data_IF_605686152851
#
_entry.id   IF_605686152851
#
_cell.length_a   1.000
_cell.length_b   1.000
_cell.length_c   1.000
_cell.angle_alpha   90.00
_cell.angle_beta   90.00
_cell.angle_gamma   90.00
#
_symmetry.space_group_name_H-M   'P 1'
#
loop_
_entity.id
_entity.type
_entity.pdbx_description
1 polymer ?
#
# COMPACT_ATOMS: atom_id res chain seq x y z
N UNK A 1 -15.58 -14.00 1.34
CA UNK A 1 -15.00 -12.44 1.83
C UNK A 1 -15.47 -12.42 3.46
N UNK A 2 -14.27 -11.66 4.33
CA UNK A 2 -14.49 -11.14 5.20
C UNK A 2 -15.26 -10.02 5.15
N UNK A 3 -16.43 -9.68 6.57
CA UNK A 3 -16.64 -8.20 6.85
C UNK A 3 -16.13 -6.59 6.41
N UNK A 4 -14.81 -6.85 6.86
CA UNK A 4 -13.97 -5.42 6.87
C UNK A 4 -13.77 -5.62 5.35
N UNK A 5 -13.33 -6.29 4.38
CA UNK A 5 -13.15 -6.19 2.97
C UNK A 5 -14.43 -6.05 2.41
N UNK A 6 -15.73 -6.00 2.88
CA UNK A 6 -16.43 -5.79 2.22
C UNK A 6 -16.85 -4.36 2.23
N UNK A 7 -16.87 -3.75 3.43
CA UNK A 7 -16.75 -2.38 3.98
C UNK A 7 -15.62 -1.43 2.77
N UNK A 8 -14.77 -2.10 2.82
CA UNK A 8 -13.47 -1.10 2.01
C UNK A 8 -13.94 -0.88 0.72
N UNK A 9 -15.12 -1.66 -0.02
CA UNK A 9 -15.73 -1.67 -1.37
C UNK A 9 -16.73 -0.88 -1.60
N UNK A 10 -18.00 -0.45 -0.27
CA UNK A 10 -19.02 -0.26 -0.60
C UNK A 10 -18.98 1.28 -1.57
N UNK A 11 -18.03 1.94 -1.57
CA UNK A 11 -17.69 3.30 -2.75
C UNK A 11 -17.87 3.06 -3.94
N UNK A 12 -17.01 1.69 -4.19
CA UNK A 12 -16.88 1.38 -5.40
C UNK A 12 -17.64 0.63 -6.36
N UNK A 13 -18.31 -0.22 -5.33
CA UNK A 13 -20.12 -1.09 -5.70
C UNK A 13 -20.86 0.23 -5.68
N UNK A 14 -21.39 1.27 -5.05
CA UNK A 14 -22.01 2.20 -5.25
C UNK A 14 -21.87 3.05 -6.54
N UNK A 15 -20.26 3.43 -7.55
CA UNK A 15 -20.06 3.86 -8.01
C UNK A 15 -20.11 3.00 -9.72
N UNK A 16 -20.30 1.79 -9.14
CA UNK A 16 -20.26 0.35 -10.54
C UNK A 16 -18.71 0.39 -10.62
N UNK A 17 -17.93 1.14 -10.18
CA UNK A 17 -16.14 1.18 -11.00
C UNK A 17 -15.43 -0.78 -10.14
N UNK A 18 -16.25 -1.11 -10.00
CA UNK A 18 -15.57 -2.72 -9.37
C UNK A 18 -15.66 -3.77 -10.61
N UNK A 19 -14.55 -4.38 -10.42
CA UNK A 19 -15.02 -5.57 -11.73
C UNK A 19 -16.29 -6.55 -11.11
N UNK A 20 -16.48 -7.19 -12.40
CA UNK A 20 -17.30 -8.20 -12.64
C UNK A 20 -17.57 -9.17 -11.13
N UNK A 21 -16.64 -9.96 -11.37
CA UNK A 21 -15.94 -10.58 -10.16
C UNK A 21 -16.15 -10.10 -9.11
N UNK A 22 -15.60 -8.94 -8.41
CA UNK A 22 -15.46 -8.95 -7.09
C UNK A 22 -16.74 -7.65 -6.83
N UNK A 23 -17.71 -7.50 -7.70
CA UNK A 23 -19.06 -7.07 -7.69
C UNK A 23 -20.02 -8.28 -7.36
N UNK A 24 -20.24 -9.31 -8.07
CA UNK A 24 -20.61 -10.63 -7.74
C UNK A 24 -20.68 -11.12 -6.24
N UNK A 25 -19.32 -11.00 -5.82
CA UNK A 25 -18.82 -11.27 -4.34
C UNK A 25 -19.06 -10.34 -3.10
N UNK A 26 -19.18 -9.27 -3.88
CA UNK A 26 -19.79 -8.18 -2.18
C UNK A 26 -21.15 -8.61 -2.55
N UNK A 27 -22.39 -8.63 -3.80
CA UNK A 27 -23.73 -8.60 -3.83
C UNK A 27 -24.07 -10.18 -2.83
N UNK A 28 -23.59 -11.52 -3.19
CA UNK A 28 -23.23 -12.41 -2.61
C UNK A 28 -23.37 -12.26 -0.68
N UNK A 29 -22.33 -11.00 -0.57
CA UNK A 29 -21.60 -11.02 0.96
C UNK A 29 -23.03 -10.23 1.70
N UNK A 30 -23.65 -9.24 0.38
CA UNK A 30 -24.49 -8.31 1.12
C UNK A 30 -26.04 -8.98 1.47
N UNK A 31 -25.84 -10.38 0.47
CA UNK A 31 -27.40 -10.96 0.49
C UNK A 31 -27.24 -12.08 1.94
N UNK A 32 -26.19 -12.62 2.41
CA UNK A 32 -25.56 -13.44 3.41
C UNK A 32 -25.51 -13.26 5.02
N UNK A 33 -24.90 -11.80 5.12
CA UNK A 33 -24.22 -10.86 5.93
C UNK A 33 -25.23 -9.90 6.27
N UNK A 34 -26.50 -10.08 7.21
CA UNK A 34 -26.75 -8.84 7.62
C UNK A 34 -26.44 -7.72 8.18
N UNK A 35 -25.35 -7.78 8.64
CA UNK A 35 -24.52 -6.84 9.02
C UNK A 35 -23.97 -5.49 8.31
N UNK A 36 -23.70 -7.01 6.90
CA UNK A 36 -22.80 -5.55 6.19
C UNK A 36 -24.07 -4.87 5.55
N UNK A 37 -25.48 -5.53 5.16
CA UNK A 37 -26.42 -4.87 4.52
C UNK A 37 -26.80 -3.89 5.35
N UNK A 38 -26.64 -3.65 7.07
CA UNK A 38 -27.12 -2.41 7.61
C UNK A 38 -26.06 -1.78 7.27
N UNK A 39 -25.22 -1.73 7.33
CA UNK A 39 -23.85 -0.75 7.34
C UNK A 39 -24.33 -0.25 5.54
N UNK A 40 -24.48 -0.91 4.54
CA UNK A 40 -24.58 -0.74 3.33
C UNK A 40 -25.40 0.37 3.00
N UNK A 41 -26.73 -0.09 3.65
CA UNK A 41 -27.88 1.08 3.49
C UNK A 41 -27.33 2.27 4.25
N UNK A 42 -26.89 2.28 5.24
CA UNK A 42 -26.46 3.55 6.17
C UNK A 42 -25.35 4.64 5.44
N UNK A 43 -24.94 3.58 4.72
CA UNK A 43 -23.35 4.53 3.62
C UNK A 43 -24.44 4.80 2.41
N UNK A 44 -26.05 4.23 1.52
CA UNK A 44 -26.33 4.82 0.83
C UNK A 44 -27.53 5.82 1.17
N UNK A 45 -27.63 5.43 2.54
CA UNK A 45 -28.95 7.24 2.81
C UNK A 45 -27.71 8.03 3.32
N UNK A 46 -26.39 8.54 3.54
CA UNK A 46 -25.41 9.16 3.57
C UNK A 46 -25.28 10.02 2.45
N UNK A 47 -25.04 8.91 1.44
CA UNK A 47 -24.66 9.31 0.05
C UNK A 47 -26.08 10.06 -0.65
N UNK A 48 -27.07 9.50 -0.59
CA UNK A 48 -28.60 10.04 -0.85
C UNK A 48 -28.76 11.29 0.27
N UNK A 49 -28.19 11.59 1.36
CA UNK A 49 -28.36 13.05 1.95
C UNK A 49 -27.42 14.06 1.05
N UNK A 50 -26.17 13.49 0.88
CA UNK A 50 -25.34 14.72 0.27
C UNK A 50 -25.84 14.83 -1.28
N UNK A 51 -26.62 13.93 -1.77
CA UNK A 51 -26.85 13.66 -3.22
C UNK A 51 -28.51 15.40 -2.97
N UNK A 52 -29.04 15.39 -2.08
CA UNK A 52 -29.91 16.40 -1.73
C UNK A 52 -29.10 17.87 -1.26
N UNK A 53 -28.24 17.95 -1.52
CA UNK A 53 -27.46 19.47 -1.45
C UNK A 53 -28.01 20.28 -2.51
N UNK A 54 -28.14 21.78 -2.62
CA UNK A 54 -28.81 22.43 -3.48
C UNK A 54 -27.69 22.74 -4.62
N UNK A 55 -27.83 22.21 -5.73
CA UNK A 55 -27.02 22.03 -6.97
C UNK A 55 -26.81 23.60 -6.97
N UNK A 56 -24.96 24.07 -6.94
CA UNK A 56 -24.46 25.44 -6.58
C UNK A 56 -24.29 25.82 -8.22
N UNK A 57 -25.20 26.97 -8.56
CA UNK A 57 -25.02 27.38 -10.06
C UNK A 57 -23.79 28.28 -10.22
N UNK A 58 -22.70 27.73 -11.50
CA UNK A 58 -21.34 28.24 -11.57
C UNK A 58 -21.86 29.63 -11.52
N UNK A 59 -20.47 30.50 -11.14
CA UNK A 59 -20.25 31.81 -12.00
C UNK A 59 -20.34 31.87 -13.10
N UNK A 60 -21.41 33.22 -13.53
CA UNK A 60 -21.50 33.73 -14.65
C UNK A 60 -20.00 33.91 -15.74
N UNK A 61 -19.04 33.84 -14.66
CA UNK A 61 -17.52 33.82 -15.84
C UNK A 61 -17.26 32.42 -15.57
N UNK A 62 -17.14 31.34 -15.31
CA UNK A 62 -17.09 30.20 -15.47
C UNK A 62 -16.85 29.69 -16.90
N UNK A 63 -17.36 29.30 -17.78
CA UNK A 63 -16.89 28.89 -18.86
C UNK A 63 -15.88 29.81 -19.72
N UNK A 64 -15.76 31.48 -19.15
CA UNK A 64 -14.75 31.68 -20.25
C UNK A 64 -13.36 31.57 -19.01
N UNK A 65 -13.26 31.60 -17.95
CA UNK A 65 -12.28 31.14 -17.23
C UNK A 65 -11.60 30.04 -17.42
N UNK A 66 -12.56 29.10 -17.48
CA UNK A 66 -12.27 27.98 -17.67
C UNK A 66 -11.69 27.90 -19.11
N UNK A 67 -12.16 28.39 -20.33
CA UNK A 67 -11.84 28.60 -21.93
C UNK A 67 -10.34 29.34 -21.39
N UNK A 68 -10.00 30.38 -20.89
CA UNK A 68 -8.58 30.84 -20.73
C UNK A 68 -8.11 29.59 -20.29
N UNK A 69 -7.90 29.21 -19.12
CA UNK A 69 -7.32 28.19 -18.26
C UNK A 69 -6.63 26.80 -19.50
N UNK A 70 -8.17 26.23 -20.11
CA UNK A 70 -7.57 25.18 -21.11
C UNK A 70 -6.69 25.23 -22.22
N UNK A 71 -6.81 27.16 -22.98
CA UNK A 71 -6.25 27.63 -23.82
C UNK A 71 -4.66 27.53 -23.25
N UNK A 72 -4.34 28.35 -22.19
CA UNK A 72 -2.92 28.20 -21.03
C UNK A 72 -2.29 26.75 -20.99
N UNK A 73 -3.31 25.50 -20.90
CA UNK A 73 -2.80 24.74 -20.76
C UNK A 73 -2.39 24.01 -22.08
N UNK A 74 -3.47 23.96 -22.85
CA UNK A 74 -3.04 23.20 -24.49
C UNK A 74 -1.82 23.89 -25.11
N UNK A 75 -1.35 25.46 -24.92
CA UNK A 75 -0.61 26.41 -24.97
C UNK A 75 0.97 25.67 -24.61
N UNK A 76 1.00 25.02 -23.22
CA UNK A 76 2.37 24.86 -22.52
C UNK A 76 2.80 23.44 -23.54
N UNK A 77 4.31 23.88 -23.22
CA UNK A 77 4.67 22.90 -24.43
C UNK A 77 4.72 21.47 -23.37
N UNK A 78 4.34 20.18 -24.11
CA UNK A 78 4.24 18.87 -23.22
C UNK A 78 4.68 18.96 -22.51
N UNK A 79 4.84 18.60 -21.21
CA UNK A 79 5.74 18.36 -20.00
C UNK A 79 7.05 17.41 -20.66
N UNK A 80 8.12 17.94 -21.15
CA UNK A 80 9.14 17.52 -21.30
C UNK A 80 9.71 16.71 -19.83
N UNK A 81 9.10 15.10 -20.55
CA UNK A 81 9.76 14.34 -19.62
C UNK A 81 11.11 14.54 -19.07
N UNK A 82 11.57 15.60 -18.09
CA UNK A 82 13.41 16.23 -18.18
C UNK A 82 13.93 14.90 -17.71
N UNK A 83 14.33 14.37 -18.59
CA UNK A 83 15.38 13.34 -19.14
C UNK A 83 16.86 13.33 -18.40
N UNK A 84 16.51 12.99 -16.52
CA UNK A 84 17.80 13.58 -16.05
C UNK A 84 18.45 11.75 -16.39
N UNK A 85 17.77 10.80 -17.24
CA UNK A 85 18.10 9.55 -17.84
C UNK A 85 19.03 10.06 -18.74
N UNK A 86 18.41 10.95 -20.06
CA UNK A 86 18.91 11.43 -21.06
C UNK A 86 20.40 12.20 -21.05
N UNK A 87 20.53 13.11 -20.41
CA UNK A 87 21.97 13.76 -19.79
C UNK A 87 22.74 12.85 -19.30
N UNK A 88 22.50 11.67 -18.52
CA UNK A 88 23.38 10.70 -17.29
C UNK A 88 23.80 9.87 -18.53
N UNK A 89 22.42 9.15 -19.51
CA UNK A 89 23.09 8.17 -20.45
C UNK A 89 23.92 9.01 -22.03
N UNK A 90 23.72 9.92 -22.34
CA UNK A 90 24.58 10.78 -23.29
C UNK A 90 26.11 11.23 -22.68
N UNK A 91 26.47 11.61 -21.51
CA UNK A 91 27.26 11.41 -20.95
C UNK A 91 28.02 10.28 -21.02
N UNK A 92 27.24 9.27 -20.53
CA UNK A 92 27.94 7.91 -20.14
C UNK A 92 28.07 7.06 -21.45
N UNK A 93 27.37 7.49 -22.60
CA UNK A 93 27.83 7.03 -23.80
C UNK A 93 29.38 7.47 -24.69
N UNK A 94 29.50 9.06 -24.54
CA UNK A 94 30.66 9.45 -24.69
C UNK A 94 31.51 9.23 -23.91
N UNK A 95 31.34 8.09 -22.67
CA UNK A 95 33.00 7.85 -21.96
C UNK A 95 33.23 6.49 -22.26
N UNK A 96 31.72 5.77 -22.55
CA UNK A 96 32.05 4.15 -22.95
C UNK A 96 32.60 3.95 -24.16
N UNK A 97 32.25 4.73 -25.21
CA UNK A 97 32.56 5.00 -26.55
C UNK A 97 33.98 4.90 -26.85
N UNK A 98 35.59 4.92 -26.03
CA UNK A 98 36.32 4.60 -26.46
C UNK A 98 37.01 3.37 -25.90
N UNK A 99 37.34 2.71 -26.70
CA UNK A 99 37.61 0.73 -26.59
C UNK A 99 38.46 0.69 -25.75
N UNK A 100 39.37 1.62 -24.92
CA UNK A 100 39.70 1.62 -23.46
C UNK A 100 39.10 0.90 -22.34
N UNK A 101 37.68 1.23 -22.79
CA UNK A 101 36.40 0.85 -21.49
C UNK A 101 35.99 -0.61 -21.95
N UNK A 102 36.26 -0.79 -23.36
CA UNK A 102 35.93 -2.65 -23.16
C UNK A 102 36.97 -2.97 -22.69
N UNK A 103 38.50 -3.42 -22.88
CA UNK A 103 39.25 -4.08 -21.93
C UNK A 103 39.28 -4.11 -20.25
N UNK A 104 38.67 -3.20 -19.95
CA UNK A 104 38.55 -2.82 -18.41
C UNK A 104 37.01 -3.63 -17.94
N UNK A 105 35.93 -3.28 -18.67
CA UNK A 105 35.00 -3.95 -18.59
C UNK A 105 34.93 -5.54 -18.32
N UNK A 106 35.51 -5.72 -19.65
CA UNK A 106 36.23 -7.45 -19.39
C UNK A 106 37.04 -8.36 -18.85
N UNK A 107 38.06 -7.05 -18.09
CA UNK A 107 38.55 -7.28 -16.83
C UNK A 107 37.80 -7.92 -16.05
N UNK A 108 37.36 -6.77 -15.38
CA UNK A 108 36.18 -7.11 -14.24
C UNK A 108 35.33 -7.94 -14.42
N UNK A 109 35.03 -8.38 -15.81
CA UNK A 109 34.16 -9.26 -15.45
C UNK A 109 34.41 -10.79 -15.13
N UNK A 110 36.00 -10.91 -16.16
CA UNK A 110 36.35 -12.10 -16.15
C UNK A 110 37.08 -12.25 -14.47
N UNK A 111 37.26 -11.19 -13.58
CA UNK A 111 37.76 -11.53 -12.01
C UNK A 111 36.21 -11.55 -11.39
N UNK A 112 35.24 -10.98 -11.58
CA UNK A 112 33.90 -11.52 -11.26
C UNK A 112 34.25 -12.96 -11.34
N UNK A 113 33.60 -13.69 -12.47
CA UNK A 113 33.48 -14.57 -13.07
C UNK A 113 34.57 -15.69 -12.28
N UNK A 114 35.74 -15.45 -12.12
CA UNK A 114 36.59 -16.64 -11.44
C UNK A 114 36.30 -16.25 -9.65
N UNK A 115 36.13 -15.23 -9.29
CA UNK A 115 35.59 -14.67 -7.75
C UNK A 115 34.63 -15.70 -7.71
N UNK A 116 33.72 -15.78 -8.44
CA UNK A 116 32.26 -16.68 -8.60
C UNK A 116 32.65 -17.93 -8.88
N UNK A 117 33.37 -18.28 -8.95
CA UNK A 117 33.98 -19.86 -9.53
C UNK A 117 34.26 -20.32 -8.34
N UNK A 118 35.64 -19.38 -7.92
CA UNK A 118 36.43 -20.02 -6.48
C UNK A 118 35.21 -19.95 -5.60
N UNK A 119 34.45 -19.23 -5.23
CA UNK A 119 33.69 -19.26 -3.92
C UNK A 119 32.47 -20.92 -4.05
N UNK A 120 32.44 -20.93 -5.59
CA UNK A 120 31.82 -22.20 -5.88
C UNK A 120 32.47 -23.38 -5.37
N UNK A 121 33.30 -22.97 -5.84
CA UNK A 121 34.79 -23.89 -5.36
C UNK A 121 34.89 -24.33 -3.86
N UNK A 122 35.06 -23.22 -3.12
CA UNK A 122 35.30 -23.19 -1.80
C UNK A 122 34.20 -23.80 -0.74
N UNK A 123 32.65 -23.70 -1.84
CA UNK A 123 31.26 -24.22 -0.87
C UNK A 123 31.31 -25.66 -1.35
N UNK A 124 32.18 -26.03 -2.47
CA UNK A 124 32.37 -27.61 -2.19
C UNK A 124 33.57 -28.28 -1.35
N UNK A 125 34.11 -27.96 -0.97
CA UNK A 125 35.00 -28.58 0.21
C UNK A 125 34.93 -28.30 1.27
N UNK A 126 33.76 -27.24 2.13
CA UNK A 126 32.76 -27.18 2.91
C UNK A 126 31.95 -28.11 3.02
N UNK A 127 31.39 -28.98 2.56
CA UNK A 127 30.30 -29.70 2.21
C UNK A 127 30.50 -30.92 2.91
N UNK A 128 31.69 -31.31 2.55
CA UNK A 128 32.22 -33.14 2.79
C UNK A 128 32.62 -32.95 4.32
N UNK A 129 32.24 -32.19 5.21
CA UNK A 129 32.64 -32.63 6.60
C UNK A 129 31.70 -32.46 7.77
N UNK A 130 30.66 -32.74 7.24
CA UNK A 130 29.45 -33.26 8.10
C UNK A 130 28.19 -34.73 8.01
N UNK A 131 29.06 -35.18 7.87
CA UNK A 131 28.36 -36.70 7.71
C UNK A 131 29.09 -38.08 8.89
N UNK A 132 30.07 -37.40 9.75
CA UNK A 132 30.53 -38.49 11.26
C UNK A 132 30.84 -38.00 12.50
N UNK A 133 29.58 -37.52 12.71
CA UNK A 133 29.87 -37.45 14.12
C UNK A 133 28.47 -37.43 14.55
N UNK A 134 27.46 -38.15 14.43
CA UNK A 134 25.88 -38.84 15.32
C UNK A 134 25.24 -39.62 15.33
N UNK A 135 26.75 -40.92 16.03
CA UNK A 135 26.24 -42.24 16.55
C UNK A 135 27.42 -42.51 17.29
N UNK A 136 26.58 -42.05 19.05
CA UNK A 136 26.59 -42.78 20.20
C UNK A 136 26.38 -41.96 21.11
N UNK A 137 24.98 -41.52 21.67
CA UNK A 137 25.25 -41.23 23.43
C UNK A 137 23.53 -42.41 23.09
N UNK A 138 23.75 -43.32 23.95
CA UNK A 138 22.38 -43.77 24.27
C UNK A 138 21.51 -43.37 25.24
N UNK A 139 20.02 -43.56 25.14
CA UNK A 139 19.28 -43.96 25.73
C UNK A 139 19.50 -43.46 27.15
N UNK A 140 18.34 -42.79 27.96
CA UNK A 140 18.07 -42.85 29.46
C UNK A 140 16.69 -42.24 29.51
N UNK A 141 15.34 -43.07 29.59
CA UNK A 141 13.96 -42.78 30.66
C UNK A 141 12.77 -41.95 29.56
N UNK A 142 12.00 -42.86 30.19
CA UNK A 142 10.57 -42.80 29.18
C UNK A 142 9.55 -42.65 30.39
N UNK A 143 8.74 -41.85 30.11
CA UNK A 143 7.50 -41.78 31.06
C UNK A 143 7.05 -40.68 31.53
N UNK A 144 6.45 -39.62 31.56
CA UNK A 144 4.85 -39.75 31.50
C UNK A 144 3.46 -39.04 31.95
N UNK A 145 2.89 -39.06 32.01
CA UNK A 145 1.44 -38.24 32.57
C UNK A 145 1.42 -36.82 32.03
N UNK A 146 0.49 -36.31 30.74
CA UNK A 146 -0.97 -36.17 31.37
C UNK A 146 -1.58 -35.07 32.82
N UNK A 147 -2.06 -34.56 31.83
CA UNK A 147 -2.95 -33.62 33.07
C UNK A 147 -2.28 -32.55 33.21
N UNK A 148 -3.04 -31.26 33.53
CA UNK A 148 -4.62 -30.57 33.81
C UNK A 148 -4.01 -29.00 33.44
N UNK A 149 -5.07 -28.55 32.32
CA UNK A 149 -6.85 -27.98 33.24
C UNK A 149 -5.92 -26.59 33.65
N UNK A 150 -7.00 -26.06 33.99
CA UNK A 150 -7.38 -24.38 34.21
C UNK A 150 -7.06 -23.36 33.26
N UNK A 151 -8.11 -22.87 32.71
CA UNK A 151 -8.86 -21.59 33.35
C UNK A 151 -8.70 -20.57 33.34
N UNK A 152 -8.73 -19.00 32.99
CA UNK A 152 -10.02 -18.73 33.10
C UNK A 152 -10.40 -16.94 32.25
N UNK A 153 -11.26 -17.00 31.25
CA UNK A 153 -11.88 -15.64 30.97
C UNK A 153 -13.24 -15.85 32.40
N UNK A 154 -12.90 -14.63 33.18
CA UNK A 154 -14.36 -13.67 33.08
C UNK A 154 -14.69 -12.95 32.15
N UNK A 155 -15.43 -12.54 31.14
CA UNK A 155 -16.72 -11.00 31.25
C UNK A 155 -17.05 -11.20 32.73
N UNK A 156 -17.30 -10.06 32.87
CA UNK A 156 -17.88 -9.17 33.92
C UNK A 156 -18.34 -7.72 33.07
N UNK A 157 -19.91 -8.42 32.75
CA UNK A 157 -21.11 -7.25 32.36
C UNK A 157 -21.38 -7.14 33.92
N UNK A 158 -21.64 -5.49 34.37
CA UNK A 158 -22.48 -5.05 35.19
C UNK A 158 -22.21 -4.00 35.76
N UNK A 159 -22.56 -2.96 35.61
CA UNK A 159 -24.17 -2.05 35.60
C UNK A 159 -23.47 -0.78 36.69
N UNK A 160 -24.45 0.27 36.02
CA UNK A 160 -24.65 1.06 37.36
C UNK A 160 -23.72 2.62 37.23
N UNK A 161 -24.70 3.85 36.68
CA UNK A 161 -24.76 4.85 37.13
C UNK A 161 -24.03 5.60 37.72
N UNK A 162 -23.74 6.93 36.92
CA UNK A 162 -23.71 8.19 36.91
C UNK A 162 -24.00 9.32 36.38
N UNK A 163 -25.25 10.50 36.32
CA UNK A 163 -25.37 11.41 35.36
C UNK A 163 -24.82 12.67 35.11
N UNK A 164 -24.04 12.96 35.56
CA UNK A 164 -23.49 14.41 35.40
C UNK A 164 -21.77 14.51 34.78
N UNK A 165 -21.88 14.64 33.50
CA UNK A 165 -20.22 15.32 33.19
C UNK A 165 -20.36 16.35 32.60
N UNK A 166 -20.37 17.22 32.32
CA UNK A 166 -20.61 18.51 32.11
C UNK A 166 -19.66 18.61 31.15
N UNK A 167 -19.93 18.30 29.66
CA UNK A 167 -18.30 18.21 28.94
C UNK A 167 -18.35 19.28 28.27
N UNK A 168 -17.45 20.21 29.14
CA UNK A 168 -16.27 21.39 28.55
C UNK A 168 -16.13 21.20 27.45
N UNK A 169 -16.68 21.65 26.12
CA UNK A 169 -16.09 21.62 24.92
C UNK A 169 -14.95 22.44 24.67
N UNK A 170 -13.88 22.09 24.64
CA UNK A 170 -12.54 22.60 24.59
C UNK A 170 -11.87 21.76 23.21
N UNK A 171 -12.88 21.15 22.28
CA UNK A 171 -12.08 20.46 20.84
C UNK A 171 -11.48 21.81 20.19
N UNK A 172 -10.22 22.24 20.41
CA UNK A 172 -9.13 22.97 19.34
C UNK A 172 -9.14 22.32 18.29
N UNK A 173 -9.88 22.54 17.05
CA UNK A 173 -9.49 22.13 15.88
C UNK A 173 -8.01 22.74 15.83
N UNK A 174 -7.66 21.66 15.08
CA UNK A 174 -5.77 22.39 15.09
C UNK A 174 -6.32 22.97 13.55
N UNK A 175 -6.13 23.93 13.04
CA UNK A 175 -6.47 24.93 11.97
C UNK A 175 -5.66 24.00 11.39
N UNK A 176 -5.79 23.19 10.09
CA UNK A 176 -4.96 22.56 9.04
C UNK A 176 -4.68 24.24 7.79
N UNK A 177 -3.84 25.01 8.05
CA UNK A 177 -3.05 25.69 7.23
C UNK A 177 -2.57 24.96 6.05
N UNK A 178 -3.71 25.18 4.98
CA UNK A 178 -2.95 24.39 3.51
C UNK A 178 -2.27 25.66 3.71
N UNK A 179 -1.13 25.44 3.58
CA UNK A 179 0.12 26.19 2.84
C UNK A 179 0.13 26.22 1.83
N UNK A 180 -0.37 27.89 0.58
CA UNK A 180 -0.29 27.49 -0.88
C UNK A 180 0.82 26.78 -0.97
N UNK A 181 0.63 25.22 -1.60
CA UNK A 181 1.92 24.93 -2.62
C UNK A 181 2.11 25.57 -3.77
N UNK A 182 3.09 26.67 -3.07
CA UNK A 182 4.08 26.54 -4.72
C UNK A 182 4.40 25.62 -5.38
N UNK A 183 3.75 25.06 -6.20
CA UNK A 183 4.10 24.42 -6.99
C UNK A 183 4.66 25.34 -8.01
N UNK A 184 6.23 25.69 -7.85
CA UNK A 184 7.07 26.38 -9.01
C UNK A 184 6.98 25.31 -10.11
N UNK A 185 6.28 25.80 -11.62
CA UNK A 185 6.32 25.40 -12.44
C UNK A 185 7.40 25.19 -13.07
N UNK A 186 8.08 23.93 -13.47
CA UNK A 186 8.44 23.25 -14.44
C UNK A 186 7.38 22.59 -15.14
N UNK A 187 6.52 23.44 -16.18
CA UNK A 187 6.93 23.54 -17.24
C UNK A 187 5.88 24.38 -18.01
#
# INVERSE_FOLDING_TARGET
MNCTTIEDHFSDYLEDSLPAKRRQSVTDHLRTCPNCQREFDRFQQSVAALQQLPEIEPSAFFDTDLQIQLVLIETMPPPEKVTILDQVVGKFWQLMGSWRWAVSIVLVFVLIAVYLMATRIGVALVSSSEKQSNSQVQSVEQRGLITEDSDSFPFSSDSMFDPAVEIQQNYVFPIVTYSALSTGGRL
#
